data_IF_687733465396
#
_entry.id   IF_687733465396
#
_cell.length_a   1.000
_cell.length_b   1.000
_cell.length_c   1.000
_cell.angle_alpha   90.00
_cell.angle_beta   90.00
_cell.angle_gamma   90.00
#
_symmetry.space_group_name_H-M   'P 1'
#
loop_
_entity.id
_entity.type
_entity.pdbx_description
1 polymer ?
#
# COMPACT_ATOMS: atom_id res chain seq x y z
N UNK A 1 -8.55 26.22 18.67
CA UNK A 1 -8.64 26.37 17.62
C UNK A 1 -8.71 27.28 17.09
N UNK A 2 -7.71 27.96 16.38
CA UNK A 2 -7.47 29.25 16.18
C UNK A 2 -8.10 29.75 14.93
N UNK A 3 -8.77 30.82 14.93
CA UNK A 3 -9.62 31.78 13.79
C UNK A 3 -8.37 32.84 13.52
N UNK A 4 -8.10 32.89 12.35
CA UNK A 4 -6.88 33.95 11.83
C UNK A 4 -8.07 34.63 10.50
N UNK A 5 -7.97 36.23 10.85
CA UNK A 5 -8.79 37.28 9.89
C UNK A 5 -7.83 36.88 8.71
N UNK A 6 -7.54 36.22 7.42
CA UNK A 6 -6.51 36.47 6.63
C UNK A 6 -6.45 37.83 6.02
N UNK A 7 -7.15 38.54 6.21
CA UNK A 7 -6.85 40.08 5.59
C UNK A 7 -6.70 40.55 6.39
N UNK A 8 -6.26 40.83 7.66
CA UNK A 8 -5.73 41.18 8.85
C UNK A 8 -4.21 41.05 9.13
N UNK A 9 -3.36 39.90 8.45
CA UNK A 9 -2.48 39.36 9.04
C UNK A 9 -1.19 39.63 7.29
N UNK A 10 0.17 40.00 7.84
CA UNK A 10 0.80 40.42 7.05
C UNK A 10 1.25 39.07 6.01
N UNK A 11 1.86 39.34 5.05
CA UNK A 11 2.19 38.55 3.68
C UNK A 11 3.29 37.49 4.61
N UNK A 12 3.73 37.66 5.35
CA UNK A 12 5.19 36.51 5.87
C UNK A 12 3.89 35.66 6.95
N UNK A 13 3.31 36.47 7.50
CA UNK A 13 1.83 35.37 8.12
C UNK A 13 1.22 34.11 7.77
N UNK A 14 0.87 35.29 6.31
CA UNK A 14 0.22 34.30 5.10
C UNK A 14 1.11 33.30 5.16
N UNK A 15 2.14 33.25 4.34
CA UNK A 15 3.03 32.58 3.55
C UNK A 15 3.53 30.86 5.22
N UNK A 16 3.61 31.61 6.29
CA UNK A 16 3.90 30.88 6.92
C UNK A 16 2.72 30.00 7.57
N UNK A 17 1.52 30.30 7.44
CA UNK A 17 -0.08 29.61 7.88
C UNK A 17 -0.21 28.44 6.68
N UNK A 18 0.30 28.47 5.48
CA UNK A 18 0.45 28.03 4.49
C UNK A 18 1.57 26.79 4.17
N UNK A 19 2.63 27.09 5.32
CA UNK A 19 3.65 25.62 5.42
C UNK A 19 3.81 24.56 5.96
N UNK A 20 3.62 23.70 5.02
CA UNK A 20 3.38 22.08 5.92
C UNK A 20 4.41 22.29 7.41
N UNK A 21 3.73 21.52 7.61
CA UNK A 21 4.65 20.98 9.09
C UNK A 21 5.96 20.57 8.21
N UNK A 22 7.19 20.74 8.17
CA UNK A 22 8.32 19.57 7.48
C UNK A 22 8.79 18.92 8.61
N UNK A 23 8.35 17.51 7.98
CA UNK A 23 9.00 16.43 9.13
C UNK A 23 10.73 16.58 8.50
N UNK A 24 11.54 16.77 9.38
CA UNK A 24 12.77 16.27 8.54
C UNK A 24 12.92 14.81 9.10
N UNK A 25 12.59 14.08 7.46
CA UNK A 25 13.03 12.82 7.24
C UNK A 25 14.56 12.19 7.25
N UNK A 26 15.29 12.64 7.90
CA UNK A 26 16.78 12.57 8.11
C UNK A 26 17.13 11.47 8.83
N UNK A 27 16.48 11.48 10.54
CA UNK A 27 16.22 10.62 11.64
C UNK A 27 15.51 9.26 11.31
N UNK A 28 14.13 9.53 10.60
CA UNK A 28 13.77 8.03 9.78
C UNK A 28 13.89 7.45 9.26
N UNK A 29 14.83 8.20 8.19
CA UNK A 29 15.85 7.21 6.92
C UNK A 29 16.83 6.14 8.15
N UNK A 30 17.61 7.17 8.85
CA UNK A 30 18.42 6.07 9.38
C UNK A 30 17.91 5.31 10.04
N UNK A 31 16.89 5.23 10.82
CA UNK A 31 16.04 4.30 11.00
C UNK A 31 15.24 3.03 10.27
N UNK A 32 15.19 3.21 9.39
CA UNK A 32 14.60 2.69 8.13
C UNK A 32 15.74 1.85 7.31
N UNK A 33 16.86 2.49 7.00
CA UNK A 33 17.87 1.83 5.81
C UNK A 33 18.69 1.32 6.80
N UNK A 34 18.83 0.67 7.87
CA UNK A 34 19.17 -1.07 8.39
C UNK A 34 18.33 -1.76 8.30
N UNK A 35 16.79 -1.20 8.95
CA UNK A 35 15.73 -2.86 8.92
C UNK A 35 16.17 -3.26 7.19
N UNK A 36 15.83 -2.36 6.17
CA UNK A 36 15.21 -2.31 4.54
C UNK A 36 16.78 -3.37 4.27
N UNK A 37 18.31 -2.87 4.63
CA UNK A 37 19.53 -3.39 4.74
C UNK A 37 18.88 -4.68 4.98
N UNK A 38 19.08 -5.43 6.17
CA UNK A 38 19.03 -6.59 6.99
C UNK A 38 18.06 -7.19 6.22
N UNK A 39 16.55 -6.91 5.36
CA UNK A 39 15.99 -7.76 5.26
C UNK A 39 16.28 -8.50 3.35
N UNK A 40 17.00 -7.08 3.01
CA UNK A 40 18.15 -7.37 1.57
C UNK A 40 18.74 -9.08 1.89
N UNK A 41 19.39 -8.48 2.63
CA UNK A 41 20.39 -9.59 3.19
C UNK A 41 19.90 -11.29 3.70
N UNK A 42 19.24 -10.79 4.98
CA UNK A 42 18.60 -11.99 5.49
C UNK A 42 17.21 -12.40 5.25
N UNK A 43 16.58 -12.06 4.23
CA UNK A 43 14.98 -12.21 3.78
C UNK A 43 14.35 -12.43 4.85
N UNK A 44 13.14 -13.25 4.93
CA UNK A 44 12.23 -13.85 6.05
C UNK A 44 12.81 -13.54 7.15
N UNK A 45 13.84 -14.34 7.76
CA UNK A 45 14.25 -13.95 8.63
C UNK A 45 14.20 -12.77 10.03
N UNK A 46 14.81 -11.53 9.33
CA UNK A 46 14.65 -10.23 9.35
C UNK A 46 13.62 -9.71 9.25
N UNK A 47 12.23 -9.63 8.56
CA UNK A 47 11.05 -9.36 8.27
C UNK A 47 10.53 -10.10 9.94
N UNK A 48 10.81 -11.80 10.26
CA UNK A 48 10.25 -11.79 11.45
C UNK A 48 10.53 -10.90 12.75
N UNK A 49 12.23 -10.96 12.44
CA UNK A 49 12.87 -10.39 13.99
C UNK A 49 11.86 -9.17 13.83
N UNK A 50 11.45 -8.49 13.18
CA UNK A 50 11.76 -6.65 12.86
C UNK A 50 9.82 -6.60 13.58
N UNK A 51 8.95 -7.59 12.89
CA UNK A 51 7.55 -7.85 13.15
C UNK A 51 7.43 -7.96 14.40
N UNK A 52 8.42 -8.76 15.19
CA UNK A 52 8.63 -9.63 16.86
C UNK A 52 8.51 -8.38 17.45
N UNK A 53 9.88 -7.39 16.76
CA UNK A 53 10.33 -6.43 18.07
C UNK A 53 8.89 -4.99 17.81
N UNK A 54 8.47 -5.23 16.88
CA UNK A 54 7.47 -3.58 16.43
C UNK A 54 6.04 -3.99 16.45
N UNK A 55 5.88 -5.00 16.31
CA UNK A 55 4.35 -5.37 16.20
C UNK A 55 4.01 -6.39 17.07
N UNK A 56 4.95 -7.37 17.79
CA UNK A 56 4.61 -8.14 19.01
C UNK A 56 4.35 -9.62 18.21
N UNK A 57 4.81 -9.54 16.79
CA UNK A 57 4.21 -11.10 16.02
C UNK A 57 5.48 -11.87 16.31
N UNK A 58 4.46 -13.41 17.16
CA UNK A 58 5.30 -13.94 17.59
C UNK A 58 5.23 -15.54 16.19
N UNK A 59 4.60 -15.70 15.28
CA UNK A 59 4.27 -16.60 14.94
C UNK A 59 5.18 -16.85 13.73
N UNK A 60 5.37 -17.63 13.06
CA UNK A 60 6.31 -18.02 12.24
C UNK A 60 5.55 -18.05 10.62
N UNK A 61 4.07 -17.64 10.68
CA UNK A 61 3.25 -18.45 9.70
C UNK A 61 2.63 -16.82 9.31
N UNK A 62 3.56 -16.05 8.29
CA UNK A 62 3.18 -14.49 8.16
C UNK A 62 2.18 -14.60 6.72
N UNK A 63 2.32 -15.67 6.10
CA UNK A 63 0.77 -15.98 5.26
C UNK A 63 -0.51 -16.13 5.68
N UNK A 64 -1.50 -15.21 4.97
CA UNK A 64 -2.78 -15.33 6.02
C UNK A 64 -3.54 -16.80 5.47
N UNK A 65 -4.09 -17.68 5.94
CA UNK A 65 -4.72 -19.06 5.31
C UNK A 65 -5.81 -18.71 4.92
N UNK A 66 -6.44 -20.07 4.03
CA UNK A 66 -7.79 -19.76 3.30
C UNK A 66 -8.71 -19.95 4.43
N UNK A 67 -8.15 -21.00 5.35
CA UNK A 67 -9.21 -20.35 6.83
C UNK A 67 -9.12 -19.58 7.48
N UNK A 68 -8.58 -18.75 7.80
CA UNK A 68 -8.26 -17.65 8.33
C UNK A 68 -9.42 -16.30 7.53
N UNK A 69 -8.97 -16.67 6.24
CA UNK A 69 -9.98 -15.76 5.08
C UNK A 69 -11.33 -16.36 5.03
N UNK A 70 -11.84 -17.73 5.81
CA UNK A 70 -13.55 -18.58 5.74
C UNK A 70 -13.71 -18.10 6.78
N UNK A 71 -13.23 -17.84 8.27
CA UNK A 71 -13.68 -17.50 9.30
C UNK A 71 -13.92 -16.17 9.20
N UNK A 72 -13.47 -15.23 8.90
CA UNK A 72 -13.50 -13.90 9.26
C UNK A 72 -15.17 -13.28 8.46
N UNK A 73 -15.42 -14.17 6.99
CA UNK A 73 -17.11 -14.12 6.46
C UNK A 73 -17.86 -14.51 7.82
N UNK A 74 -17.70 -15.31 8.62
CA UNK A 74 -18.57 -15.69 9.89
C UNK A 74 -18.94 -14.07 10.89
N UNK A 75 -17.50 -13.87 11.25
CA UNK A 75 -17.39 -12.40 12.15
C UNK A 75 -17.50 -10.82 11.56
N UNK A 76 -18.24 -10.92 10.16
CA UNK A 76 -18.67 -9.70 9.67
C UNK A 76 -20.41 -9.56 10.21
N UNK A 77 -20.82 -7.80 10.35
CA UNK A 77 -22.47 -8.66 10.20
C UNK A 77 -22.88 -8.19 8.73
N UNK A 78 -24.38 -8.53 8.85
CA UNK A 78 -24.92 -8.71 7.57
C UNK A 78 -24.81 -7.06 6.79
N UNK A 79 -25.03 -6.09 7.67
CA UNK A 79 -25.26 -5.25 6.98
C UNK A 79 -23.85 -4.16 7.20
N UNK A 80 -22.60 -4.57 7.61
CA UNK A 80 -21.58 -4.60 6.91
C UNK A 80 -20.73 -5.09 5.57
N UNK A 81 -21.41 -6.54 5.58
CA UNK A 81 -21.71 -7.04 4.31
C UNK A 81 -22.24 -6.35 2.84
N UNK A 82 -23.36 -5.50 3.16
CA UNK A 82 -24.10 -4.79 2.40
C UNK A 82 -23.23 -3.39 1.79
N UNK A 83 -23.20 -2.75 3.19
CA UNK A 83 -21.86 -1.58 3.05
C UNK A 83 -20.50 -1.72 1.77
N UNK A 84 -19.70 -2.59 1.97
CA UNK A 84 -18.77 -3.12 1.28
C UNK A 84 -19.09 -3.33 -0.31
N UNK A 85 -20.40 -3.97 -0.27
CA UNK A 85 -20.85 -4.26 -1.89
C UNK A 85 -21.44 -2.85 -2.66
N UNK A 86 -21.74 -1.90 -1.91
CA UNK A 86 -22.08 -0.16 -2.45
C UNK A 86 -20.91 0.16 -2.27
N UNK A 87 -20.31 0.30 -1.56
CA UNK A 87 -18.69 0.75 -1.90
C UNK A 87 -17.70 0.68 -2.93
N UNK A 88 -17.83 -1.04 -2.76
CA UNK A 88 -17.03 -1.77 -4.27
C UNK A 88 -17.53 -1.52 -5.92
N UNK A 89 -19.05 -1.60 -5.75
CA UNK A 89 -19.35 -0.77 -7.06
C UNK A 89 -19.24 0.40 -7.17
N UNK A 90 -19.75 1.13 -6.58
CA UNK A 90 -19.34 2.69 -6.84
C UNK A 90 -17.64 3.23 -6.80
N UNK A 91 -16.80 2.34 -6.38
CA UNK A 91 -15.04 2.58 -6.61
C UNK A 91 -15.00 1.85 -8.15
N UNK A 92 -15.73 0.86 -8.26
CA UNK A 92 -15.16 0.20 -9.33
C UNK A 92 -16.38 0.98 -11.05
N UNK A 93 -17.07 1.39 -10.32
CA UNK A 93 -17.84 2.42 -11.37
C UNK A 93 -17.22 3.15 -12.04
N UNK A 94 -16.64 4.10 -10.88
CA UNK A 94 -14.89 5.12 -10.50
C UNK A 94 -14.27 4.92 -11.93
N UNK A 95 -13.95 4.09 -11.65
CA UNK A 95 -11.91 3.76 -11.69
C UNK A 95 -12.51 2.54 -13.02
N UNK A 96 -13.09 1.89 -13.70
CA UNK A 96 -13.70 1.75 -15.09
C UNK A 96 -13.56 3.01 -16.00
N UNK A 97 -13.93 3.64 -15.77
CA UNK A 97 -14.19 5.43 -16.58
C UNK A 97 -13.02 5.83 -16.91
N UNK A 98 -11.66 5.14 -16.62
CA UNK A 98 -10.79 6.08 -16.44
C UNK A 98 -9.97 5.10 -17.32
N UNK A 99 -10.36 3.71 -17.69
CA UNK A 99 -9.51 3.17 -18.58
C UNK A 99 -8.94 4.05 -19.87
N UNK A 100 -7.47 3.91 -20.17
CA UNK A 100 -7.32 4.80 -20.76
C UNK A 100 -7.68 4.20 -22.61
N UNK A 101 -7.94 4.80 -23.09
CA UNK A 101 -8.42 4.18 -24.79
C UNK A 101 -6.84 4.25 -25.73
N UNK A 102 -6.67 3.04 -25.87
CA UNK A 102 -5.75 3.05 -27.32
C UNK A 102 -5.41 3.53 -27.75
N UNK A 103 -4.46 4.89 -28.69
CA UNK A 103 -4.91 5.25 -30.52
C UNK A 103 -3.84 4.91 -30.90
N UNK A 104 -3.58 5.13 -32.34
CA UNK A 104 -2.74 5.07 -33.54
C UNK A 104 -3.07 6.36 -33.94
N UNK A 105 -1.98 6.85 -34.61
CA UNK A 105 -1.96 7.62 -35.61
C UNK A 105 -0.87 8.00 -36.25
N UNK A 106 -1.19 8.28 -37.89
CA UNK A 106 -0.06 8.31 -39.10
C UNK A 106 0.74 10.14 -38.82
N UNK A 107 1.88 10.01 -38.07
CA UNK A 107 2.27 11.34 -38.47
C UNK A 107 2.63 11.96 -39.71
N UNK A 108 3.41 11.11 -40.78
CA UNK A 108 3.20 11.70 -42.13
C UNK A 108 3.12 10.57 -42.95
N UNK A 109 2.40 10.50 -44.07
CA UNK A 109 2.79 8.83 -45.13
C UNK A 109 3.85 8.11 -44.88
N UNK A 110 2.97 6.36 -44.19
CA UNK A 110 3.69 5.81 -43.97
C UNK A 110 4.42 5.23 -42.46
N UNK A 111 4.36 6.76 -41.39
CA UNK A 111 4.96 6.87 -40.44
C UNK A 111 3.75 6.44 -39.14
N UNK A 112 3.50 5.72 -38.71
CA UNK A 112 2.67 5.31 -37.54
C UNK A 112 3.03 5.13 -36.18
N UNK A 113 2.45 5.84 -35.66
CA UNK A 113 2.56 5.99 -33.96
C UNK A 113 1.49 5.84 -32.99
N UNK A 114 2.18 4.85 -32.47
CA UNK A 114 0.42 3.91 -31.23
C UNK A 114 1.06 4.36 -29.71
N UNK A 115 0.05 4.58 -29.17
CA UNK A 115 0.12 4.41 -27.50
C UNK A 115 -1.06 3.24 -27.29
N UNK A 116 -0.18 2.41 -26.42
CA UNK A 116 -0.67 0.79 -25.67
C UNK A 116 -0.31 1.30 -24.43
N UNK A 117 -1.42 0.59 -23.20
CA UNK A 117 -1.26 0.53 -22.20
C UNK A 117 -1.38 -1.00 -21.53
N UNK A 118 -0.19 -1.92 -20.79
CA UNK A 118 -0.11 -2.62 -20.19
C UNK A 118 0.25 -2.51 -18.61
N UNK A 119 -0.57 -3.26 -17.86
CA UNK A 119 -0.87 -3.33 -16.09
C UNK A 119 0.85 -3.50 -16.02
N UNK A 120 1.02 -3.18 -14.71
CA UNK A 120 1.99 -3.81 -13.62
C UNK A 120 1.95 -4.86 -13.74
N UNK A 121 2.89 -5.63 -14.04
CA UNK A 121 2.53 -7.37 -13.60
C UNK A 121 2.23 -7.79 -11.62
N UNK A 122 3.36 -7.17 -11.45
CA UNK A 122 3.50 -7.09 -9.92
C UNK A 122 3.27 -6.26 -8.72
N UNK A 123 2.04 -5.87 -7.87
CA UNK A 123 1.73 -4.75 -6.92
C UNK A 123 1.82 -5.61 -5.41
N UNK A 124 2.40 -4.58 -4.73
CA UNK A 124 2.46 -4.47 -3.36
C UNK A 124 1.68 -3.51 -2.69
N UNK A 125 0.47 -3.93 -1.81
CA UNK A 125 -0.92 -3.15 -1.63
C UNK A 125 0.12 -3.19 0.14
N UNK A 126 0.26 -1.90 0.42
CA UNK A 126 0.25 -1.61 1.76
C UNK A 126 -0.82 -1.54 2.46
N UNK A 127 -1.37 -1.82 3.54
CA UNK A 127 -3.05 -1.47 4.15
C UNK A 127 -2.27 -1.34 5.46
N UNK A 128 -1.83 0.02 6.13
CA UNK A 128 -2.04 1.29 7.66
C UNK A 128 -2.86 -0.47 8.31
N UNK A 129 -2.65 -0.78 9.52
CA UNK A 129 -3.63 -1.60 10.83
C UNK A 129 -3.36 -0.58 12.33
N UNK A 130 -2.72 -1.58 13.19
CA UNK A 130 -2.91 -0.99 15.09
C UNK A 130 -4.20 -0.29 15.32
N UNK A 131 -4.08 1.43 15.35
CA UNK A 131 -5.48 1.63 16.09
C UNK A 131 -6.40 1.71 15.04
N UNK A 132 -6.26 1.83 14.47
CA UNK A 132 -7.53 1.55 13.49
C UNK A 132 -7.50 0.24 12.23
N UNK A 133 -8.89 0.07 12.00
CA UNK A 133 -9.21 -1.00 10.94
C UNK A 133 -9.04 -0.57 9.73
N UNK A 134 -9.16 -0.35 8.33
CA UNK A 134 -8.79 0.49 7.41
C UNK A 134 -9.48 -0.62 5.90
N UNK A 135 -10.05 -1.14 5.97
CA UNK A 135 -10.74 -1.69 5.15
C UNK A 135 -11.54 -0.89 3.44
N UNK A 136 -11.34 0.29 3.61
CA UNK A 136 -11.18 1.14 3.08
C UNK A 136 -10.47 1.68 2.06
N UNK A 137 -8.89 1.72 2.50
CA UNK A 137 -7.35 1.58 1.76
C UNK A 137 -7.57 0.47 0.93
N UNK A 138 -7.76 -0.62 1.47
CA UNK A 138 -8.04 -2.12 0.44
C UNK A 138 -8.51 -2.13 -0.74
N UNK A 139 -10.18 -1.42 -0.44
CA UNK A 139 -10.64 -1.45 -1.74
C UNK A 139 -10.12 -0.19 -2.44
N UNK A 140 -9.60 0.76 -2.07
CA UNK A 140 -9.07 1.74 -2.81
C UNK A 140 -7.69 1.20 -3.79
N UNK A 141 -7.07 0.42 -2.81
CA UNK A 141 -5.91 -0.20 -3.65
C UNK A 141 -6.06 -1.24 -4.48
N UNK A 142 -6.96 -2.57 -4.23
CA UNK A 142 -6.89 -3.73 -5.02
C UNK A 142 -7.93 -3.20 -6.31
N UNK A 143 -9.05 -2.79 -5.87
CA UNK A 143 -10.16 -2.45 -7.04
C UNK A 143 -9.20 -1.53 -8.37
N UNK A 144 -8.63 -0.70 -8.31
CA UNK A 144 -7.81 0.14 -9.44
C UNK A 144 -7.13 -1.10 -9.99
N UNK A 145 -6.22 -1.92 -9.34
CA UNK A 145 -5.14 -3.19 -9.63
C UNK A 145 -5.90 -4.13 -10.44
N UNK A 146 -7.16 -4.15 -9.92
CA UNK A 146 -7.68 -5.61 -10.18
C UNK A 146 -8.24 -4.58 -12.10
N UNK A 147 -8.86 -3.68 -11.85
CA UNK A 147 -9.28 -3.15 -13.10
C UNK A 147 -8.33 -2.49 -14.53
N UNK A 148 -6.88 -2.41 -13.94
CA UNK A 148 -5.74 -2.32 -14.48
C UNK A 148 -5.10 -3.81 -15.37
N UNK A 149 -5.80 -4.80 -14.79
CA UNK A 149 -5.73 -6.25 -15.06
C UNK A 149 -3.91 -6.77 -14.32
N UNK A 150 -3.44 -6.18 -13.16
CA UNK A 150 -2.40 -6.48 -12.61
C UNK A 150 -2.01 -8.17 -12.07
N UNK A 151 -1.54 -8.93 -12.73
CA UNK A 151 -1.48 -10.61 -12.80
C UNK A 151 -1.25 -10.95 -11.24
N UNK A 152 -0.65 -10.34 -10.27
CA UNK A 152 -0.22 -10.92 -9.08
C UNK A 152 -0.43 -9.22 -8.00
N UNK A 153 -1.13 -9.36 -7.02
CA UNK A 153 -1.52 -8.64 -6.08
C UNK A 153 -1.30 -8.95 -4.46
N UNK A 154 -0.25 -8.36 -4.31
CA UNK A 154 0.77 -9.04 -2.51
C UNK A 154 -0.05 -8.01 -1.49
N UNK A 155 -0.83 -8.43 -0.49
CA UNK A 155 -1.23 -7.27 0.66
C UNK A 155 -0.51 -7.93 1.70
N UNK A 156 0.25 -6.72 2.36
CA UNK A 156 0.52 -6.76 3.74
C UNK A 156 -0.23 -6.02 4.59
N UNK A 157 -0.01 -6.44 5.80
CA UNK A 157 -0.61 -5.44 7.48
C UNK A 157 -0.40 -5.66 8.52
N UNK A 158 -0.08 -4.83 9.28
CA UNK A 158 0.23 -5.00 10.58
C UNK A 158 -0.66 -5.85 11.14
N UNK A 159 0.08 -6.47 12.67
CA UNK A 159 -1.21 -7.16 13.20
C UNK A 159 0.14 -7.94 14.30
N UNK A 160 -0.23 -8.16 15.68
CA UNK A 160 0.39 -8.93 16.99
C UNK A 160 -0.06 -10.23 16.63
N UNK A 161 -1.74 -10.63 16.01
CA UNK A 161 -1.60 -11.62 16.04
C UNK A 161 -2.48 -12.39 15.18
N UNK A 162 -3.54 -11.66 14.64
CA UNK A 162 -4.56 -11.59 13.27
C UNK A 162 -4.96 -10.83 12.45
N UNK A 163 -4.99 -10.79 11.26
CA UNK A 163 -5.52 -9.37 10.57
C UNK A 163 -7.67 -9.21 11.37
N UNK A 164 -7.46 -8.24 11.43
CA UNK A 164 -9.25 -7.99 11.40
C UNK A 164 -9.75 -8.57 10.49
N UNK A 165 -11.24 -9.31 10.93
CA UNK A 165 -12.00 -9.59 10.00
C UNK A 165 -12.73 -9.07 9.08
N UNK A 166 -12.94 -7.72 9.18
CA UNK A 166 -13.12 -6.67 8.51
C UNK A 166 -12.40 -6.30 7.21
N UNK A 167 -10.98 -6.47 7.11
CA UNK A 167 -10.13 -5.93 6.45
C UNK A 167 -9.98 -7.79 5.90
N UNK A 168 -9.96 -8.65 6.51
CA UNK A 168 -10.05 -10.51 5.65
C UNK A 168 -11.12 -10.47 5.06
N UNK A 169 -12.39 -9.84 5.62
CA UNK A 169 -13.51 -10.35 4.64
C UNK A 169 -13.61 -9.83 3.57
N UNK A 170 -13.07 -7.86 3.14
CA UNK A 170 -13.24 -7.21 1.94
C UNK A 170 -11.37 -7.95 0.93
N UNK A 171 -10.90 -8.44 1.97
CA UNK A 171 -9.74 -9.27 0.92
C UNK A 171 -9.80 -10.18 0.34
N UNK A 172 -10.98 -10.84 0.84
CA UNK A 172 -11.88 -12.40 0.21
C UNK A 172 -12.66 -11.79 -0.69
N UNK A 173 -13.38 -11.01 -0.56
CA UNK A 173 -14.54 -10.24 -1.06
C UNK A 173 -14.37 -9.77 -2.45
N UNK A 174 -12.78 -9.29 -2.51
CA UNK A 174 -12.26 -8.74 -3.70
C UNK A 174 -11.28 -9.88 -4.15
N UNK A 175 -11.05 -11.12 -3.46
CA UNK A 175 -10.15 -12.37 -4.49
C UNK A 175 -8.86 -12.13 -3.97
N UNK A 176 -8.56 -11.40 -2.70
CA UNK A 176 -7.43 -11.51 -2.65
C UNK A 176 -6.66 -13.05 -2.09
N UNK A 177 -5.54 -13.48 -2.37
CA UNK A 177 -5.24 -15.06 -2.02
C UNK A 177 -3.78 -15.10 -1.43
N UNK A 178 -2.55 -13.70 -1.45
CA UNK A 178 -1.55 -13.36 -1.30
C UNK A 178 -1.90 -12.27 -0.31
N UNK A 179 -1.67 -12.88 1.24
CA UNK A 179 -1.80 -11.49 2.40
C UNK A 179 -0.59 -12.05 3.08
N UNK A 180 -0.42 -11.18 3.75
CA UNK A 180 0.74 -11.02 4.44
C UNK A 180 0.79 -10.71 6.20
N UNK A 181 1.33 -11.00 7.36
CA UNK A 181 0.53 -10.25 8.74
C UNK A 181 1.92 -9.59 9.05
N UNK A 182 2.04 -8.87 7.76
CA UNK A 182 3.49 -7.97 7.90
C UNK A 182 3.66 -6.41 7.41
N UNK A 183 3.50 -5.78 9.00
CA UNK A 183 3.51 -4.02 8.69
C UNK A 183 4.81 -3.46 8.46
N UNK A 184 4.80 -1.95 9.02
CA UNK A 184 5.88 -1.29 9.01
C UNK A 184 6.99 -1.09 7.42
N UNK A 185 7.96 -0.78 8.34
CA UNK A 185 9.61 -0.82 7.42
C UNK A 185 9.33 -2.47 6.68
N UNK A 186 9.20 -3.75 7.47
CA UNK A 186 9.43 -4.73 7.41
C UNK A 186 8.59 -5.02 6.09
N UNK A 187 7.43 -4.97 6.01
CA UNK A 187 6.59 -5.06 4.89
C UNK A 187 7.08 -4.68 3.51
N UNK A 188 7.36 -3.01 3.91
CA UNK A 188 7.82 -2.29 2.42
C UNK A 188 8.77 -3.23 1.92
N UNK A 189 9.91 -3.43 3.35
CA UNK A 189 11.20 -4.10 2.27
C UNK A 189 10.89 -5.59 1.77
N UNK A 190 10.00 -6.07 2.50
CA UNK A 190 9.12 -7.97 2.07
C UNK A 190 8.97 -7.79 0.37
N UNK A 191 8.07 -6.35 0.41
CA UNK A 191 7.55 -6.47 -1.14
C UNK A 191 8.48 -5.83 -2.18
N UNK A 192 10.04 -4.88 -1.41
CA UNK A 192 10.67 -4.54 -2.31
C UNK A 192 11.55 -5.67 -2.97
N UNK A 193 12.16 -5.76 -1.97
CA UNK A 193 13.11 -6.92 -2.33
C UNK A 193 12.93 -8.26 -2.14
N UNK A 194 11.75 -9.03 -2.16
CA UNK A 194 10.96 -10.16 -1.80
C UNK A 194 12.09 -11.34 -0.69
N UNK A 195 12.31 -12.55 -0.97
CA UNK A 195 12.89 -13.25 -0.34
C UNK A 195 12.81 -14.84 -1.01
N UNK A 196 13.35 -15.63 -0.73
CA UNK A 196 13.50 -17.09 -1.19
C UNK A 196 12.45 -17.36 -1.56
N UNK A 197 11.49 -17.34 -0.44
CA UNK A 197 9.93 -17.80 -0.64
C UNK A 197 9.09 -16.67 -1.56
N UNK A 198 9.02 -15.70 -0.82
CA UNK A 198 8.53 -14.63 -1.76
C UNK A 198 8.93 -13.39 -2.60
N UNK A 199 8.52 -13.60 -3.74
CA UNK A 199 8.82 -12.70 -5.33
C UNK A 199 8.49 -11.42 -5.04
N UNK A 200 9.45 -10.74 -5.47
CA UNK A 200 9.58 -9.16 -5.21
C UNK A 200 8.33 -8.55 -5.96
N UNK A 201 7.80 -7.53 -5.72
CA UNK A 201 6.73 -6.79 -6.53
C UNK A 201 7.93 -5.87 -7.47
N UNK A 202 6.90 -5.08 -8.47
CA UNK A 202 7.24 -4.11 -9.30
C UNK A 202 6.93 -3.12 -8.76
N UNK A 203 5.95 -2.43 -8.46
CA UNK A 203 5.36 -1.58 -7.66
C UNK A 203 4.59 -1.33 -6.31
N UNK A 204 5.07 -0.93 -5.32
CA UNK A 204 4.31 -0.63 -4.42
C UNK A 204 3.55 0.65 -3.81
N UNK A 205 2.39 0.30 -3.50
CA UNK A 205 1.29 1.06 -3.24
C UNK A 205 0.74 1.43 -1.65
N UNK A 206 -0.35 2.51 -1.11
CA UNK A 206 -0.66 2.45 -0.10
C UNK A 206 -0.33 3.84 0.92
N UNK A 207 -0.87 4.14 1.94
CA UNK A 207 -0.58 5.15 2.73
C UNK A 207 0.23 4.56 3.95
N UNK A 208 1.20 5.43 5.06
CA UNK A 208 1.45 4.54 6.54
C UNK A 208 2.20 5.78 6.82
N UNK A 209 2.12 5.54 8.01
CA UNK A 209 3.64 6.42 8.75
C UNK A 209 4.35 6.73 8.52
N UNK A 210 5.08 7.36 8.74
CA UNK A 210 6.84 7.92 8.33
C UNK A 210 7.26 7.15 8.01
N UNK A 211 7.27 5.94 8.95
CA UNK A 211 8.52 4.95 8.96
C UNK A 211 8.28 4.11 7.56
N UNK A 212 6.98 3.95 7.33
CA UNK A 212 6.62 3.61 5.88
C UNK A 212 6.92 3.96 4.94
N UNK A 213 6.36 5.55 4.78
CA UNK A 213 7.10 6.44 4.00
C UNK A 213 8.39 6.62 3.43
N UNK A 214 8.96 6.88 4.37
CA UNK A 214 10.47 6.54 4.69
C UNK A 214 11.14 5.25 3.87
N UNK A 215 10.63 4.07 3.85
CA UNK A 215 10.58 2.69 3.26
C UNK A 215 10.43 2.92 2.15
N UNK A 216 9.37 3.73 1.80
CA UNK A 216 8.64 3.74 0.27
C UNK A 216 9.97 4.66 -0.39
N UNK A 217 10.21 5.81 0.11
CA UNK A 217 11.08 6.67 -0.64
C UNK A 217 12.74 5.93 -0.73
N UNK A 218 13.10 5.27 0.17
CA UNK A 218 14.42 4.49 0.34
C UNK A 218 14.20 3.56 -0.73
N UNK A 219 13.52 2.63 -0.95
CA UNK A 219 13.33 1.67 -1.79
C UNK A 219 12.91 1.93 -3.73
N UNK A 220 12.53 2.84 -3.69
CA UNK A 220 12.69 3.68 -4.61
C UNK A 220 13.34 4.30 -5.35
N UNK A 221 14.48 4.58 -5.17
CA UNK A 221 16.00 5.18 -4.96
C UNK A 221 16.45 3.99 -5.12
N UNK A 222 16.76 2.83 -4.99
CA UNK A 222 17.20 1.70 -4.61
C UNK A 222 17.35 0.76 -5.87
N UNK A 223 18.33 0.48 -6.80
CA UNK A 223 18.11 0.15 -8.13
C UNK A 223 17.78 -1.15 -8.05
N UNK A 224 17.93 -2.38 -7.12
CA UNK A 224 17.66 -3.58 -6.55
C UNK A 224 15.80 -3.18 -5.95
N UNK A 225 15.30 -1.95 -5.93
CA UNK A 225 14.07 -2.06 -5.07
C UNK A 225 12.80 -2.05 -5.73
N UNK A 226 12.14 -1.14 -5.78
CA UNK A 226 10.72 -1.41 -6.92
C UNK A 226 10.37 0.24 -6.94
N UNK A 227 9.25 0.62 -7.86
CA UNK A 227 8.15 1.86 -7.62
C UNK A 227 7.91 2.63 -6.41
N UNK A 228 7.17 3.58 -6.26
CA UNK A 228 6.47 3.22 -5.44
C UNK A 228 4.92 4.13 -6.08
N UNK A 229 3.97 4.17 -5.65
CA UNK A 229 2.67 5.28 -5.97
C UNK A 229 3.16 6.82 -6.10
N UNK A 230 3.45 7.10 -4.96
CA UNK A 230 3.98 8.53 -4.25
C UNK A 230 4.55 8.60 -2.63
N UNK A 231 5.28 9.30 -2.06
CA UNK A 231 5.31 9.90 -0.89
C UNK A 231 4.44 10.10 -0.21
N UNK A 232 3.70 9.13 0.37
CA UNK A 232 2.36 9.98 1.46
C UNK A 232 2.78 10.41 2.75
N UNK A 233 2.36 11.22 3.33
CA UNK A 233 2.34 11.97 4.38
C UNK A 233 1.54 12.84 4.33
N UNK A 234 1.68 13.75 5.91
CA UNK A 234 0.69 15.21 6.12
C UNK A 234 1.77 15.99 5.98
#
# INVERSE_FOLDING_TARGET
MNIVNYNKISNKQKLSLLQRPSIDMSKTYQIVQPILTDIKSEGLKSVLKYSQKFDGFTQDKIKVTQKEFNQSEKQVSLEFKKAIKVAVNNIQKFHKLQLPKKYTIETMPGIKCSREFRAIENVGLYIPGGRAILPSTLMMLVIPAKIAGCKRIVVCSPTNKSISPEVLYVAKYLGITEFYKVGGAQAIGLMAYGTNKIKKVDKIFGPGNQFVTASKALVSIDPNGCAIDMIAGP
#
